data_IF_364201941339
#
_entry.id   IF_364201941339
#
_cell.length_a   1.000
_cell.length_b   1.000
_cell.length_c   1.000
_cell.angle_alpha   90.00
_cell.angle_beta   90.00
_cell.angle_gamma   90.00
#
_symmetry.space_group_name_H-M   'P 1'
#
loop_
_entity.id
_entity.type
_entity.pdbx_description
1 polymer ?
#
# COMPACT_ATOMS: atom_id res chain seq x y z
N UNK A 1 -7.35 -0.61 4.69
CA UNK A 1 -8.07 -1.21 3.92
C UNK A 1 -8.39 -1.20 2.71
N UNK A 2 -9.88 -0.21 2.84
CA UNK A 2 -10.26 0.36 1.10
C UNK A 2 -9.49 1.24 0.67
N UNK A 3 -8.81 2.77 1.17
CA UNK A 3 -7.84 3.37 0.55
C UNK A 3 -6.63 2.75 0.20
N UNK A 4 -5.87 1.77 0.93
CA UNK A 4 -5.02 0.79 0.59
C UNK A 4 -5.10 -0.26 -0.72
N UNK A 5 -6.33 -0.67 -1.03
CA UNK A 5 -6.30 -1.38 -2.52
C UNK A 5 -6.56 -0.81 -3.38
N UNK A 6 -7.09 0.87 -3.07
CA UNK A 6 -6.87 1.42 -4.28
C UNK A 6 -5.94 2.24 -4.84
N UNK A 7 -5.21 2.67 -4.09
CA UNK A 7 -3.98 3.11 -4.33
C UNK A 7 -2.93 2.09 -5.00
N UNK A 8 -3.10 0.93 -4.32
CA UNK A 8 -2.11 -0.09 -4.94
C UNK A 8 -3.18 -0.63 -6.86
N UNK A 9 -4.63 -0.20 -6.72
CA UNK A 9 -4.97 -0.06 -8.21
C UNK A 9 -4.58 0.89 -9.40
N UNK A 10 -4.00 2.06 -8.59
CA UNK A 10 -4.05 3.40 -9.25
C UNK A 10 -2.16 3.12 -9.47
N UNK A 11 -1.89 2.54 -8.61
CA UNK A 11 0.32 2.17 -8.95
C UNK A 11 0.02 0.97 -9.58
N UNK A 12 -0.62 0.09 -10.10
CA UNK A 12 -0.49 -1.10 -11.33
C UNK A 12 -1.26 0.03 -12.33
N UNK A 13 -2.33 0.76 -12.21
CA UNK A 13 -2.74 1.36 -13.71
C UNK A 13 -1.49 1.90 -14.16
N UNK A 14 -0.98 3.07 -13.15
CA UNK A 14 -0.03 3.83 -14.00
C UNK A 14 1.13 3.40 -14.19
N UNK A 15 1.57 2.16 -13.88
CA UNK A 15 2.76 1.24 -13.89
C UNK A 15 1.98 0.65 -15.50
N UNK A 16 1.36 0.04 -15.79
CA UNK A 16 0.66 -0.45 -16.91
C UNK A 16 0.39 0.57 -18.01
N UNK A 17 0.16 1.85 -18.24
CA UNK A 17 0.20 3.01 -18.75
C UNK A 17 1.71 3.50 -19.10
N UNK A 18 2.43 3.57 -18.29
CA UNK A 18 3.78 4.28 -18.32
C UNK A 18 4.58 2.90 -19.43
N UNK A 19 4.22 1.52 -18.74
CA UNK A 19 4.66 0.13 -20.10
C UNK A 19 4.12 -0.14 -21.36
N UNK A 20 2.37 0.12 -21.63
CA UNK A 20 1.77 0.66 -23.04
C UNK A 20 2.47 1.70 -23.70
N UNK A 21 3.11 2.88 -23.37
CA UNK A 21 3.67 4.14 -23.87
C UNK A 21 5.66 3.88 -24.13
N UNK A 22 6.28 2.80 -23.40
CA UNK A 22 7.38 2.58 -24.11
C UNK A 22 7.48 1.58 -24.88
N UNK A 23 6.09 0.69 -25.43
CA UNK A 23 6.56 0.06 -26.67
C UNK A 23 6.98 -1.45 -26.78
N UNK A 24 7.40 -1.74 -25.72
CA UNK A 24 8.05 -2.93 -25.38
C UNK A 24 8.01 -3.62 -24.34
N UNK A 25 7.17 -3.91 -23.60
CA UNK A 25 6.49 -4.67 -22.60
C UNK A 25 7.38 -5.95 -21.60
N UNK A 26 8.38 -5.78 -21.47
CA UNK A 26 8.92 -6.99 -20.37
C UNK A 26 8.75 -7.22 -19.11
N UNK A 27 8.57 -8.16 -19.02
CA UNK A 27 7.45 -8.93 -17.66
C UNK A 27 8.33 -7.92 -16.23
N UNK A 28 9.44 -7.86 -16.50
CA UNK A 28 10.12 -6.88 -15.16
C UNK A 28 10.11 -5.30 -15.37
N UNK A 29 9.50 -4.68 -16.52
CA UNK A 29 9.25 -3.57 -16.23
C UNK A 29 7.86 -3.33 -15.72
N UNK A 30 7.22 -4.45 -16.09
CA UNK A 30 5.43 -4.40 -15.49
C UNK A 30 5.20 -4.17 -14.06
N UNK A 31 6.27 -5.43 -13.44
CA UNK A 31 6.29 -5.30 -12.15
C UNK A 31 7.40 -5.23 -11.35
N UNK A 32 7.70 -4.15 -11.13
CA UNK A 32 8.87 -3.73 -10.24
C UNK A 32 9.32 -4.55 -9.12
N UNK A 33 10.07 -5.36 -9.40
CA UNK A 33 10.37 -6.24 -7.77
C UNK A 33 10.60 -5.75 -7.16
N UNK A 34 11.50 -4.38 -6.94
CA UNK A 34 11.55 -3.57 -6.04
C UNK A 34 9.86 -2.74 -5.28
N UNK A 35 9.06 -3.01 -5.79
CA UNK A 35 8.13 -2.49 -5.48
C UNK A 35 6.90 -3.32 -4.54
N UNK A 36 7.10 -4.57 -5.10
CA UNK A 36 6.63 -6.07 -4.44
C UNK A 36 7.71 -6.24 -3.31
N UNK A 37 9.28 -6.16 -3.45
CA UNK A 37 9.40 -6.88 -2.09
C UNK A 37 9.42 -5.36 -1.31
N UNK A 38 9.45 -4.04 -1.56
CA UNK A 38 9.15 -2.60 -0.36
C UNK A 38 7.79 -2.97 0.02
N UNK A 39 6.84 -3.56 -0.73
CA UNK A 39 5.53 -3.72 -0.24
C UNK A 39 5.11 -4.41 0.91
N UNK A 40 5.73 -6.17 0.80
CA UNK A 40 6.06 -7.20 1.21
C UNK A 40 6.77 -6.61 2.27
N UNK A 41 7.67 -6.22 2.37
CA UNK A 41 9.06 -5.83 3.69
C UNK A 41 7.95 -4.43 4.27
N UNK A 42 7.34 -3.83 4.00
CA UNK A 42 6.10 -2.90 4.91
C UNK A 42 4.90 -3.55 5.77
N UNK A 43 4.46 -4.42 5.22
CA UNK A 43 3.12 -4.95 5.52
C UNK A 43 2.96 -6.43 6.07
N UNK A 44 4.73 -6.92 5.97
CA UNK A 44 4.92 -7.99 6.88
C UNK A 44 4.97 -7.84 8.24
N UNK A 45 5.77 -6.75 9.06
CA UNK A 45 6.00 -6.59 9.84
C UNK A 45 4.79 -6.38 10.71
N UNK A 46 3.50 -5.32 9.81
CA UNK A 46 2.69 -4.68 10.53
C UNK A 46 1.52 -5.88 10.41
N UNK A 47 1.31 -6.88 9.28
CA UNK A 47 0.65 -7.85 9.60
C UNK A 47 1.43 -8.81 10.87
N UNK A 48 2.28 -9.35 11.00
CA UNK A 48 2.82 -10.13 12.42
C UNK A 48 2.27 -8.96 13.64
N UNK A 49 2.81 -7.62 13.91
CA UNK A 49 2.30 -7.13 14.86
C UNK A 49 0.89 -6.77 15.05
N UNK A 50 0.05 -6.82 14.24
CA UNK A 50 -1.58 -7.08 14.00
C UNK A 50 -1.73 -8.23 14.74
N UNK A 51 -1.95 -9.08 14.27
CA UNK A 51 -1.56 -10.81 14.44
C UNK A 51 -1.57 -10.85 15.67
N UNK A 52 -0.27 -10.74 16.66
CA UNK A 52 0.61 -10.52 17.90
C UNK A 52 -0.45 -9.88 18.64
N UNK A 53 -1.32 -8.65 18.69
CA UNK A 53 -1.96 -8.20 18.88
C UNK A 53 -3.28 -8.78 19.47
N UNK A 54 -4.16 -9.39 18.02
CA UNK A 54 -5.23 -10.08 18.39
C UNK A 54 -5.08 -11.59 18.80
N UNK A 55 -4.22 -12.10 18.55
CA UNK A 55 -3.34 -13.24 19.75
C UNK A 55 -3.35 -13.15 21.12
N UNK A 56 -2.91 -12.20 21.54
CA UNK A 56 -2.99 -11.02 23.08
C UNK A 56 -4.34 -11.24 23.20
N UNK A 57 -5.29 -10.81 22.42
CA UNK A 57 -6.40 -10.49 23.05
C UNK A 57 -7.62 -12.26 22.87
N UNK A 58 -6.92 -12.84 22.44
CA UNK A 58 -7.64 -14.95 22.63
C UNK A 58 -8.02 -15.21 21.44
N UNK A 59 -7.87 -14.62 20.35
CA UNK A 59 -8.32 -14.91 18.73
C UNK A 59 -7.42 -16.68 18.88
N UNK A 60 -7.96 -17.29 18.47
CA UNK A 60 -7.41 -18.10 17.57
C UNK A 60 -6.71 -18.18 16.24
N UNK A 61 -5.42 -18.68 16.22
CA UNK A 61 -4.76 -18.49 15.02
C UNK A 61 -5.60 -18.54 13.77
N UNK A 62 -6.01 -19.91 13.60
CA UNK A 62 -6.66 -20.19 11.73
C UNK A 62 -8.35 -18.88 11.84
N UNK A 63 -8.68 -18.26 12.88
CA UNK A 63 -9.51 -17.12 12.96
C UNK A 63 -8.80 -15.82 12.12
N UNK A 64 -7.78 -15.25 13.00
CA UNK A 64 -6.60 -14.35 12.49
C UNK A 64 -6.11 -14.98 10.73
N UNK A 65 -5.51 -16.28 10.62
CA UNK A 65 -5.75 -16.44 9.24
C UNK A 65 -6.91 -16.44 7.97
N UNK A 66 -7.60 -16.92 8.75
CA UNK A 66 -8.97 -16.29 8.09
C UNK A 66 -9.74 -14.87 7.01
N UNK A 67 -9.04 -13.86 8.42
CA UNK A 67 -9.12 -12.38 8.29
C UNK A 67 -8.17 -11.45 7.59
N UNK A 68 -6.99 -12.54 7.67
CA UNK A 68 -5.88 -11.72 6.25
C UNK A 68 -6.28 -12.75 5.27
N UNK A 69 -7.06 -13.83 5.15
CA UNK A 69 -7.23 -14.37 3.47
C UNK A 69 -8.20 -13.51 3.28
N UNK A 70 -9.41 -12.88 3.95
CA UNK A 70 -10.24 -12.16 3.47
C UNK A 70 -10.04 -10.95 2.96
N UNK A 71 -8.71 -10.55 3.82
CA UNK A 71 -8.87 -9.04 3.38
C UNK A 71 -7.82 -8.90 2.01
N UNK A 72 -6.88 -10.16 1.82
CA UNK A 72 -6.22 -10.28 1.06
C UNK A 72 -6.77 -10.48 -0.50
N UNK A 73 -7.57 -11.63 -0.11
CA UNK A 73 -9.13 -11.68 -1.32
C UNK A 73 -10.10 -10.38 -1.52
N UNK A 74 -10.40 -9.45 -1.25
CA UNK A 74 -10.80 -8.02 -0.98
C UNK A 74 -10.26 -6.93 -1.37
N UNK A 75 -8.66 -7.15 -1.69
CA UNK A 75 -7.99 -6.27 -2.35
C UNK A 75 -7.61 -6.67 -3.56
N UNK A 76 -7.56 -8.07 -3.72
CA UNK A 76 -7.55 -8.73 -5.20
C UNK A 76 -8.62 -8.66 -6.06
N UNK A 77 -9.49 -8.38 -5.56
CA UNK A 77 -11.22 -8.16 -6.05
C UNK A 77 -11.09 -6.29 -6.36
N UNK A 78 -10.73 -5.46 -5.69
CA UNK A 78 -11.05 -4.38 -5.78
C UNK A 78 -9.99 -4.20 -6.69
N UNK A 79 -8.85 -4.73 -6.75
CA UNK A 79 -7.69 -4.25 -7.67
C UNK A 79 -8.33 -4.61 -9.17
N UNK A 80 -8.94 -5.54 -9.14
CA UNK A 80 -9.33 -5.89 -10.61
C UNK A 80 -10.45 -4.90 -11.16
N UNK A 81 -11.38 -4.86 -10.09
CA UNK A 81 -12.38 -3.99 -10.50
C UNK A 81 -12.13 -2.58 -10.87
N UNK A 82 -11.42 -2.63 -9.87
CA UNK A 82 -10.47 -0.82 -10.35
C UNK A 82 -9.71 -0.64 -11.51
N UNK A 83 -8.90 -1.64 -12.13
CA UNK A 83 -8.59 -1.97 -12.65
C UNK A 83 -9.60 -1.85 -14.22
N UNK A 84 -10.38 -2.77 -14.78
CA UNK A 84 -11.98 -2.74 -15.82
C UNK A 84 -12.52 -1.59 -15.20
N UNK A 85 -12.75 -0.93 -14.30
CA UNK A 85 -13.36 0.94 -14.71
C UNK A 85 -12.27 1.89 -14.59
N UNK A 86 -11.07 1.31 -14.13
CA UNK A 86 -10.38 2.56 -14.87
C UNK A 86 -9.92 2.62 -16.29
N UNK A 87 -10.01 1.38 -16.93
CA UNK A 87 -9.83 1.25 -18.39
C UNK A 87 -10.85 2.35 -19.51
N UNK A 88 -12.04 2.15 -18.75
CA UNK A 88 -12.94 3.13 -19.26
C UNK A 88 -13.33 4.64 -18.73
N UNK A 89 -12.54 5.00 -17.65
CA UNK A 89 -12.91 6.60 -17.69
C UNK A 89 -11.39 7.36 -18.20
N UNK A 90 -11.73 8.80 -18.10
CA UNK A 90 -11.10 9.53 -19.15
C UNK A 90 -10.27 10.01 -17.86
N UNK A 91 -8.79 10.28 -18.40
CA UNK A 91 -6.94 10.74 -17.65
C UNK A 91 -7.90 11.29 -16.50
N UNK A 92 -8.77 12.57 -16.70
CA UNK A 92 -8.73 13.62 -15.46
C UNK A 92 -9.48 12.63 -14.29
N UNK A 93 -10.45 11.76 -14.74
CA UNK A 93 -10.91 11.43 -13.47
C UNK A 93 -10.36 11.04 -12.79
N UNK A 94 -9.66 9.82 -13.45
CA UNK A 94 -8.17 8.98 -12.97
C UNK A 94 -7.59 9.63 -11.73
N UNK A 95 -6.69 10.64 -12.39
CA UNK A 95 -6.04 11.19 -11.65
C UNK A 95 -6.45 12.29 -10.17
N UNK A 96 -8.06 12.36 -10.28
CA UNK A 96 -8.93 13.18 -9.29
C UNK A 96 -9.06 12.36 -8.04
N UNK A 97 -9.30 11.00 -8.55
CA UNK A 97 -9.60 9.84 -7.97
C UNK A 97 -8.08 8.92 -6.91
N UNK A 98 -7.25 9.39 -7.48
CA UNK A 98 -5.84 8.95 -7.26
C UNK A 98 -5.55 10.02 -6.21
N UNK A 99 -5.82 11.19 -6.30
CA UNK A 99 -5.73 12.46 -5.56
C UNK A 99 -6.49 11.98 -4.13
N UNK A 100 -7.71 11.86 -4.43
CA UNK A 100 -8.55 11.66 -3.52
C UNK A 100 -7.70 10.53 -2.67
N UNK A 101 -7.45 9.36 -2.63
CA UNK A 101 -7.25 8.26 -2.29
C UNK A 101 -5.72 8.63 -1.01
N UNK A 102 -5.32 9.37 -2.32
CA UNK A 102 -4.12 9.73 -1.36
C UNK A 102 -4.37 10.50 -0.09
N UNK A 103 -4.89 11.67 -0.29
CA UNK A 103 -5.96 12.58 0.80
C UNK A 103 -6.36 11.84 1.40
N UNK A 104 -7.17 10.50 1.39
CA UNK A 104 -7.56 9.78 2.75
C UNK A 104 -6.67 8.91 3.31
N UNK A 105 -5.71 8.50 2.75
CA UNK A 105 -4.26 7.68 3.50
C UNK A 105 -3.83 8.79 4.13
N UNK A 106 -3.48 10.04 3.86
CA UNK A 106 -2.62 11.01 4.81
C UNK A 106 -3.41 11.18 5.86
N UNK A 107 -5.15 11.30 5.89
CA UNK A 107 -5.90 11.46 6.90
C UNK A 107 -5.87 9.93 7.73
N UNK A 108 -6.07 9.48 7.46
CA UNK A 108 -5.82 7.76 7.72
C UNK A 108 -4.50 7.54 8.78
N UNK A 109 -3.40 8.36 8.35
CA UNK A 109 -2.02 8.61 8.75
C UNK A 109 -1.96 9.57 9.97
N UNK A 110 -2.46 10.39 9.73
CA UNK A 110 -2.45 11.69 10.62
C UNK A 110 -3.76 11.15 11.79
N UNK A 111 -4.96 10.40 11.77
CA UNK A 111 -5.87 10.30 13.17
C UNK A 111 -5.57 8.68 13.41
N UNK A 112 -4.91 8.09 13.16
CA UNK A 112 -4.81 6.63 13.50
C UNK A 112 -3.40 6.20 13.95
N UNK A 113 -2.34 6.59 12.60
CA UNK A 113 -1.34 5.50 12.52
C UNK A 113 -0.47 6.67 13.40
N UNK A 114 -0.49 7.69 13.00
CA UNK A 114 0.74 8.88 14.16
C UNK A 114 0.96 8.55 15.98
N UNK A 115 -0.67 8.65 15.97
CA UNK A 115 -1.00 8.70 17.31
C UNK A 115 -0.80 7.41 18.07
N UNK A 116 -0.97 6.05 17.47
CA UNK A 116 -0.99 4.96 17.92
C UNK A 116 0.71 4.91 18.08
N UNK A 117 1.17 4.63 17.20
CA UNK A 117 2.77 4.77 16.74
C UNK A 117 3.37 5.28 18.40
N UNK A 118 3.30 6.71 18.71
CA UNK A 118 3.18 7.45 19.86
C UNK A 118 3.39 6.76 20.68
N UNK A 119 1.81 6.46 21.01
CA UNK A 119 1.34 5.74 22.39
C UNK A 119 2.09 4.35 22.06
N UNK A 120 2.88 3.37 21.44
CA UNK A 120 3.46 2.42 21.64
C UNK A 120 5.05 2.39 21.78
N UNK A 121 5.23 3.99 20.90
CA UNK A 121 6.81 4.12 21.72
C UNK A 121 7.11 5.89 21.86
N UNK A 122 8.43 6.04 21.62
CA UNK A 122 8.58 7.78 22.26
C UNK A 122 8.51 8.54 21.10
N UNK A 123 8.15 9.88 21.03
CA UNK A 123 7.72 10.48 20.25
C UNK A 123 8.96 10.88 19.04
N UNK A 124 9.86 11.24 19.98
CA UNK A 124 11.28 11.04 18.85
C UNK A 124 11.95 10.09 18.06
N UNK A 125 11.54 8.97 18.52
CA UNK A 125 11.77 7.68 18.02
C UNK A 125 10.65 7.38 16.66
N UNK A 126 9.76 7.88 17.07
CA UNK A 126 8.58 7.16 15.96
C UNK A 126 8.83 8.46 14.80
N UNK A 127 9.03 9.78 15.19
CA UNK A 127 9.01 11.09 14.32
C UNK A 127 10.82 10.73 13.48
N UNK A 128 11.60 9.90 13.45
CA UNK A 128 13.01 9.76 13.18
C UNK A 128 12.64 8.46 12.18
N UNK A 129 12.29 7.70 12.45
CA UNK A 129 11.99 6.21 12.01
C UNK A 129 11.47 6.39 10.80
N UNK A 130 10.27 7.22 10.81
CA UNK A 130 9.20 8.05 9.78
C UNK A 130 10.02 8.70 8.95
N UNK A 131 11.14 9.97 9.23
CA UNK A 131 11.61 10.24 8.16
C UNK A 131 12.59 9.62 7.45
N UNK A 132 13.50 8.63 8.12
CA UNK A 132 14.37 7.75 7.77
C UNK A 132 14.00 6.57 6.70
N UNK A 133 12.17 5.82 6.64
CA UNK A 133 11.74 5.44 6.10
C UNK A 133 11.22 6.33 4.49
N UNK A 134 10.49 7.16 4.90
CA UNK A 134 10.45 8.29 4.00
C UNK A 134 11.82 8.44 2.90
N UNK A 135 12.90 8.58 3.43
CA UNK A 135 14.15 9.21 2.96
C UNK A 135 14.63 7.82 2.01
N UNK A 136 14.14 7.17 2.56
CA UNK A 136 14.68 5.61 2.21
C UNK A 136 13.71 5.46 0.63
N UNK A 137 12.59 5.58 1.11
CA UNK A 137 11.74 5.28 0.05
C UNK A 137 12.38 6.07 -1.37
N UNK A 138 12.49 7.78 -0.89
CA UNK A 138 12.80 8.43 -2.28
C UNK A 138 13.91 8.17 -2.44
N UNK A 139 14.93 7.83 -2.24
CA UNK A 139 16.03 7.30 -2.43
C UNK A 139 16.16 6.30 -3.35
N UNK A 140 15.14 5.13 -2.99
CA UNK A 140 14.77 4.37 -4.15
C UNK A 140 14.12 4.52 -5.61
N UNK A 141 13.41 5.28 -5.39
CA UNK A 141 13.28 6.07 -6.25
C UNK A 141 13.72 6.68 -7.49
N UNK A 142 15.06 7.25 -6.66
CA UNK A 142 16.11 7.94 -7.58
C UNK A 142 16.92 7.22 -7.87
N UNK A 143 16.90 5.90 -7.51
CA UNK A 143 17.92 5.07 -7.94
C UNK A 143 17.91 4.07 -8.65
N UNK A 144 16.19 4.09 -9.13
CA UNK A 144 15.32 3.37 -10.39
C UNK A 144 15.37 4.81 -11.30
N UNK A 145 16.80 4.33 -12.50
CA UNK A 145 17.16 5.14 -13.31
C UNK A 145 16.78 4.20 -14.38
#
# INVERSE_FOLDING_TARGET
SIPESFVLGGVFLAMLTANLASGSPSFGDIVPFTLIAGLFLSNLPEAMSSSVGMRAQGWSAAKILGLWLSLAFMVVVSTVIGYILGAQLDHTVMVAVEGLAAGAMLTMIAQTMIPEAVHLGSSNTVGLSTLTGFLSAVAFKLLEV
#
